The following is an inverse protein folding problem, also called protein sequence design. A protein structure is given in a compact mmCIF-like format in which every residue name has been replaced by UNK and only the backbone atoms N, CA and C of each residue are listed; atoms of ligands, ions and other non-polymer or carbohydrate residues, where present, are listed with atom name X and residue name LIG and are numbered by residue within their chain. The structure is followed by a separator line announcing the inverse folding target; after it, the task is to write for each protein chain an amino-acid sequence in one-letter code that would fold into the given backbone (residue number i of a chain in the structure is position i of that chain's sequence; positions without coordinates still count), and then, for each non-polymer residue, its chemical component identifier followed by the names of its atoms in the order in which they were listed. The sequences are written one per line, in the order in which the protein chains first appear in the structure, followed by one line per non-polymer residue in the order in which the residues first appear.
data_IF_251325340978
#
_entry.id   IF_251325340978
#
_cell.length_a   1.000
_cell.length_b   1.000
_cell.length_c   1.000
_cell.angle_alpha   90.00
_cell.angle_beta   90.00
_cell.angle_gamma   90.00
#
_symmetry.space_group_name_H-M   'P 1'
#
loop_
_entity.id
_entity.type
_entity.pdbx_description
1 polymer ?
#
# COMPACT_ATOMS: atom_id res chain seq x y z
N UNK A 1 5.62 -9.74 -12.13
CA UNK A 1 4.38 -8.91 -12.88
C UNK A 1 3.67 -9.95 -11.54
N UNK A 2 3.80 -9.14 -10.28
CA UNK A 2 2.42 -9.48 -9.84
C UNK A 2 1.29 -8.13 -10.05
N UNK A 3 0.08 -8.86 -10.52
CA UNK A 3 -1.18 -8.20 -10.46
C UNK A 3 -2.34 -8.48 -9.22
N UNK A 4 -3.03 -7.77 -9.29
CA UNK A 4 -4.07 -7.58 -8.12
C UNK A 4 -4.93 -8.89 -7.77
N UNK A 5 -4.97 -9.70 -8.65
CA UNK A 5 -5.23 -11.12 -8.69
C UNK A 5 -4.63 -12.14 -8.21
N UNK A 6 -3.26 -12.11 -8.35
CA UNK A 6 -2.11 -12.74 -7.99
C UNK A 6 -1.86 -12.32 -6.72
N UNK A 7 -1.93 -10.96 -6.23
CA UNK A 7 -2.11 -10.85 -5.00
C UNK A 7 -2.64 -11.33 -3.66
N UNK A 8 -4.09 -10.86 -4.56
CA UNK A 8 -5.43 -11.59 -3.92
C UNK A 8 -5.17 -13.19 -3.64
N UNK A 9 -4.93 -13.67 -4.18
CA UNK A 9 -4.45 -15.37 -4.24
C UNK A 9 -3.50 -15.57 -3.50
N UNK A 10 -2.27 -15.40 -3.85
CA UNK A 10 -1.27 -15.61 -2.18
C UNK A 10 -1.62 -14.86 -0.98
N UNK A 11 -2.45 -14.17 -1.07
CA UNK A 11 -3.14 -13.91 0.21
C UNK A 11 -3.80 -14.35 1.06
N UNK A 12 -4.79 -14.72 0.06
CA UNK A 12 -5.60 -15.73 0.85
C UNK A 12 -5.45 -17.50 0.95
N UNK A 13 -4.08 -17.35 0.31
CA UNK A 13 -3.20 -18.69 0.49
C UNK A 13 -2.62 -18.76 1.86
N UNK A 14 -2.34 -17.47 1.94
CA UNK A 14 -1.48 -17.66 3.17
C UNK A 14 -2.64 -17.43 4.98
N UNK A 15 -3.71 -16.48 4.51
CA UNK A 15 -4.59 -16.54 5.22
C UNK A 15 -5.92 -16.06 4.33
N UNK A 16 -6.95 -16.77 4.16
CA UNK A 16 -8.41 -16.91 3.74
C UNK A 16 -8.95 -15.46 4.07
N UNK A 17 -8.95 -14.96 5.31
CA UNK A 17 -9.65 -14.31 5.91
C UNK A 17 -9.17 -12.89 6.16
N UNK A 18 -8.12 -12.31 5.47
CA UNK A 18 -7.00 -11.88 5.49
C UNK A 18 -7.72 -10.30 4.40
N UNK A 19 -8.23 -11.10 3.20
CA UNK A 19 -8.93 -10.31 2.10
C UNK A 19 -10.24 -9.61 2.53
N UNK A 20 -10.92 -10.32 3.23
CA UNK A 20 -12.30 -10.18 3.79
C UNK A 20 -11.89 -8.96 4.56
N UNK A 21 -11.00 -9.16 6.11
CA UNK A 21 -10.53 -8.08 6.89
C UNK A 21 -10.41 -6.53 6.26
N UNK A 22 -9.39 -6.92 5.44
CA UNK A 22 -8.70 -5.70 4.48
C UNK A 22 -10.41 -5.01 3.71
N UNK A 23 -11.25 -5.82 3.01
CA UNK A 23 -12.47 -5.38 2.62
C UNK A 23 -13.21 -4.40 3.63
N UNK A 24 -13.27 -5.13 5.03
CA UNK A 24 -14.26 -5.01 6.28
C UNK A 24 -13.78 -3.47 6.72
N UNK A 25 -12.49 -3.35 6.92
CA UNK A 25 -11.71 -2.27 7.18
C UNK A 25 -11.80 -0.89 6.63
N UNK A 26 -11.48 -1.27 4.87
CA UNK A 26 -11.77 0.05 4.11
C UNK A 26 -12.92 0.24 4.23
N UNK A 27 -14.78 -0.22 3.86
CA UNK A 27 -15.60 -0.21 4.39
C UNK A 27 -15.98 0.83 5.54
N UNK A 28 -15.46 0.10 6.59
CA UNK A 28 -15.45 0.72 7.95
C UNK A 28 -14.90 2.32 8.17
N UNK A 29 -13.81 2.17 7.18
CA UNK A 29 -12.89 3.87 7.50
C UNK A 29 -13.35 4.81 6.12
N UNK A 30 -14.11 4.29 5.21
CA UNK A 30 -14.97 5.24 4.41
C UNK A 30 -16.24 5.26 5.30
N UNK A 31 -16.85 4.71 5.95
CA UNK A 31 -18.08 5.39 6.69
C UNK A 31 -17.73 5.92 7.98
N UNK A 32 -16.64 6.11 8.23
CA UNK A 32 -16.34 7.06 9.33
C UNK A 32 -15.90 8.34 9.06
N UNK A 33 -15.24 8.19 7.59
CA UNK A 33 -14.09 9.42 7.29
C UNK A 33 -14.43 9.83 6.30
N UNK A 34 -16.01 8.96 5.37
CA UNK A 34 -15.91 10.15 3.84
C UNK A 34 -15.16 9.73 3.43
N UNK A 35 -13.97 9.40 3.29
CA UNK A 35 -12.85 9.10 2.39
C UNK A 35 -12.39 8.15 1.90
N UNK A 36 -12.24 6.98 0.60
CA UNK A 36 -12.00 6.29 0.78
C UNK A 36 -9.99 5.67 1.26
N UNK A 37 -9.82 4.29 2.04
CA UNK A 37 -8.89 4.45 2.47
C UNK A 37 -7.35 4.78 1.06
N UNK A 38 -6.40 5.02 1.36
CA UNK A 38 -5.24 5.25 -0.05
C UNK A 38 -5.13 3.23 0.49
N UNK A 39 -5.84 2.86 -0.97
CA UNK A 39 -5.62 1.62 -1.25
C UNK A 39 -4.47 1.87 -2.53
N UNK A 40 -3.13 1.90 -2.37
CA UNK A 40 -2.03 1.17 -3.39
C UNK A 40 -1.58 0.48 -3.20
N UNK A 41 -1.52 -0.44 -4.22
CA UNK A 41 -0.88 -1.84 -3.81
C UNK A 41 0.30 -2.01 -4.70
N UNK A 42 1.57 -1.80 -4.43
CA UNK A 42 2.45 -2.04 -4.50
C UNK A 42 3.28 -3.46 -4.49
N UNK A 43 4.29 -4.12 -4.87
CA UNK A 43 4.81 -5.21 -4.30
C UNK A 43 6.37 -5.21 -4.93
N UNK A 44 6.86 -6.43 -4.58
CA UNK A 44 8.64 -6.78 -4.31
C UNK A 44 9.02 -6.83 -5.80
N UNK A 45 7.94 -6.92 -6.39
CA UNK A 45 9.03 -7.05 -7.97
C UNK A 45 8.79 -5.16 -8.66
N UNK A 46 8.31 -4.79 -8.07
CA UNK A 46 8.43 -3.35 -8.85
C UNK A 46 9.15 -2.52 -8.24
N UNK A 47 9.90 -1.60 -9.23
CA UNK A 47 10.87 -0.92 -8.87
C UNK A 47 10.47 0.26 -8.06
N UNK A 48 11.36 1.36 -7.40
CA UNK A 48 11.05 2.42 -6.51
C UNK A 48 10.06 3.39 -7.71
N UNK A 49 10.74 3.59 -8.56
CA UNK A 49 10.18 4.38 -9.57
C UNK A 49 8.50 4.16 -9.63
N UNK A 50 8.40 2.56 -10.03
CA UNK A 50 6.87 2.20 -10.39
C UNK A 50 5.89 2.08 -9.16
N UNK A 51 6.64 1.77 -8.10
CA UNK A 51 6.11 1.80 -6.31
C UNK A 51 5.21 3.65 -6.51
N UNK A 52 6.74 4.51 -6.63
CA UNK A 52 5.99 6.16 -6.67
C UNK A 52 5.29 6.41 -7.76
N UNK A 53 4.94 5.76 -9.25
CA UNK A 53 4.35 6.28 -9.96
C UNK A 53 2.79 5.79 -9.62
N UNK A 54 3.04 4.44 -8.85
CA UNK A 54 0.98 3.46 -8.48
C UNK A 54 0.48 4.31 -7.56
N UNK A 55 1.64 5.21 -6.70
CA UNK A 55 1.48 6.32 -5.48
C UNK A 55 1.06 7.32 -5.89
N UNK A 56 1.30 8.03 -7.28
CA UNK A 56 1.34 9.40 -8.18
C UNK A 56 -0.23 9.02 -8.66
N UNK A 57 -0.24 7.97 -9.22
CA UNK A 57 -1.85 7.59 -10.12
C UNK A 57 -2.66 7.45 -9.42
N UNK A 58 -2.59 7.25 -8.45
CA UNK A 58 -4.07 7.33 -6.74
C UNK A 58 -3.96 8.32 -6.63
N UNK A 59 -3.09 9.83 -6.42
CA UNK A 59 -3.57 10.78 -5.87
C UNK A 59 -4.12 11.67 -7.40
N UNK A 60 -3.43 11.84 -8.34
CA UNK A 60 -4.27 11.99 -9.65
C UNK A 60 -5.76 11.64 -9.81
N UNK A 61 -5.64 9.93 -9.51
CA UNK A 61 -7.22 10.13 -9.42
C UNK A 61 -8.28 10.22 -8.60
N UNK A 62 -7.84 10.60 -7.60
CA UNK A 62 -8.53 11.30 -6.63
C UNK A 62 -9.04 12.72 -7.09
N UNK A 63 -8.30 13.53 -8.05
CA UNK A 63 -8.36 15.12 -8.81
C UNK A 63 -7.23 15.74 -8.08
N UNK A 64 -6.08 15.24 -7.37
CA UNK A 64 -5.33 15.83 -7.06
C UNK A 64 -4.80 16.78 -7.77
N UNK A 65 -4.35 17.76 -8.10
CA UNK A 65 -3.42 18.45 -9.04
C UNK A 65 -1.82 17.89 -8.97
N UNK A 66 -1.21 17.68 -10.23
CA UNK A 66 -0.27 17.03 -10.43
C UNK A 66 1.11 17.46 -9.29
N UNK A 67 1.73 19.27 -9.09
CA UNK A 67 2.10 19.47 -8.43
C UNK A 67 1.83 19.06 -6.94
N UNK A 68 0.97 18.58 -6.78
CA UNK A 68 0.72 18.46 -4.99
C UNK A 68 0.61 16.84 -5.27
N UNK A 69 0.33 16.54 -6.09
CA UNK A 69 0.39 14.94 -6.08
C UNK A 69 1.79 14.38 -6.34
N UNK A 70 2.81 14.94 -6.81
CA UNK A 70 4.06 14.97 -6.51
C UNK A 70 4.89 14.75 -5.76
N UNK A 71 4.14 16.00 -4.74
CA UNK A 71 4.77 16.38 -3.54
C UNK A 71 4.52 15.37 -2.17
N UNK A 72 3.16 15.42 -2.31
CA UNK A 72 2.29 14.42 -1.43
C UNK A 72 2.91 12.85 -1.56
N UNK A 73 3.39 12.32 -2.90
CA UNK A 73 3.78 10.90 -3.03
C UNK A 73 5.13 10.82 -3.07
N UNK A 74 6.14 12.32 -3.06
CA UNK A 74 7.45 11.42 -2.26
C UNK A 74 7.54 12.06 -1.08
N UNK A 75 6.66 12.35 -0.02
CA UNK A 75 6.41 12.32 1.23
C UNK A 75 6.04 11.08 1.68
N UNK A 76 4.55 10.50 1.01
CA UNK A 76 4.29 9.47 1.35
C UNK A 76 4.98 8.11 0.98
N UNK A 77 5.51 8.13 -0.08
CA UNK A 77 7.12 7.04 -0.30
C UNK A 77 8.33 6.63 0.68
N UNK A 78 8.82 8.06 1.12
CA UNK A 78 9.63 8.11 2.28
C UNK A 78 8.88 7.57 3.85
N UNK A 79 7.95 7.88 3.52
CA UNK A 79 7.06 7.25 5.22
C UNK A 79 7.06 5.71 4.93
N UNK A 80 7.09 5.10 3.71
CA UNK A 80 6.54 3.65 3.70
C UNK A 80 7.97 3.23 3.54
N UNK A 81 9.11 3.57 2.84
CA UNK A 81 10.75 3.06 3.28
C UNK A 81 10.99 3.42 4.47
N UNK A 82 10.58 4.26 5.41
CA UNK A 82 10.88 4.39 6.76
C UNK A 82 10.22 3.05 7.23
N UNK A 83 9.04 2.69 7.36
CA UNK A 83 8.00 1.65 7.85
C UNK A 83 8.59 0.26 7.57
N UNK A 84 8.89 0.28 6.15
CA UNK A 84 9.75 -1.00 6.04
C UNK A 84 10.81 -1.17 6.72
N UNK A 85 12.03 -0.81 6.87
CA UNK A 85 13.70 -0.51 7.71
C UNK A 85 12.78 -0.95 8.88
N UNK A 86 11.71 -0.40 9.31
CA UNK A 86 11.81 -0.53 10.82
C UNK A 86 10.98 -2.26 10.96
N UNK A 87 10.23 -2.44 9.75
CA UNK A 87 9.66 -3.85 10.27
C UNK A 87 10.61 -5.06 9.94
N UNK A 88 11.34 -4.45 8.97
CA UNK A 88 12.83 -5.55 8.94
C UNK A 88 13.82 -5.61 9.82
N UNK A 89 14.02 -4.63 11.00
CA UNK A 89 14.54 -4.76 12.19
C UNK A 89 13.94 -5.78 13.36
N UNK A 90 12.65 -4.96 13.05
CA UNK A 90 11.95 -5.98 14.33
C UNK A 90 11.89 -7.96 13.65
N UNK A 91 11.51 -7.76 12.61
CA UNK A 91 11.37 -9.43 12.02
C UNK A 91 13.33 -9.90 12.60
N UNK A 92 14.19 -9.44 12.27
CA UNK A 92 15.87 -9.84 12.56
C UNK A 92 15.43 -9.84 14.37
N UNK A 93 14.97 -9.02 15.02
CA UNK A 93 15.08 -9.03 16.68
C UNK A 93 14.28 -10.31 17.39
N UNK A 94 13.12 -10.34 16.08
CA UNK A 94 12.17 -11.72 16.89
C UNK A 94 13.27 -12.92 16.32
N UNK A 95 14.07 -13.01 15.18
CA UNK A 95 14.34 -14.39 15.04
C UNK A 95 13.56 -14.99 14.00
N UNK A 96 13.45 -13.77 12.83
CA UNK A 96 11.91 -14.88 12.24
C UNK A 96 12.41 -14.64 10.69
N UNK A 97 13.93 -14.21 10.34
CA UNK A 97 14.80 -14.35 9.52
C UNK A 97 16.18 -14.72 9.73
#
# INVERSE_FOLDING_TARGET
MANKENIKQRMMAINPKAWEFLQEFDRVYEEITGEKPYGVIVTEDMTPEEEKMAILEYYLRQGMPLEKAEKETEEFYKKIQKAELMFEKMRREKGRV
#
